data_IF_856718298009
#
_entry.id   IF_856718298009
#
_cell.length_a   1.000
_cell.length_b   1.000
_cell.length_c   1.000
_cell.angle_alpha   90.00
_cell.angle_beta   90.00
_cell.angle_gamma   90.00
#
_symmetry.space_group_name_H-M   'P 1'
#
loop_
_entity.id
_entity.type
_entity.pdbx_description
1 polymer ?
#
# COMPACT_ATOMS: atom_id res chain seq x y z
N UNK A 1 2.38 -4.20 -20.22
CA UNK A 1 3.99 -4.16 -19.30
C UNK A 1 3.91 -2.53 -19.30
N UNK A 2 2.95 -1.99 -18.67
CA UNK A 2 3.49 -0.50 -18.31
C UNK A 2 5.13 -0.31 -17.62
N UNK A 3 6.02 0.64 -18.34
CA UNK A 3 7.37 0.75 -17.59
C UNK A 3 7.02 1.83 -16.67
N UNK A 4 6.76 1.43 -14.96
CA UNK A 4 7.03 2.15 -13.66
C UNK A 4 8.24 2.54 -13.52
N UNK A 5 8.09 3.75 -13.86
CA UNK A 5 9.41 4.04 -13.53
C UNK A 5 9.50 3.66 -12.01
N UNK A 6 10.13 2.89 -11.10
CA UNK A 6 10.36 2.57 -9.20
C UNK A 6 10.83 4.09 -9.08
N UNK A 7 10.03 5.18 -8.51
CA UNK A 7 10.63 6.05 -7.56
C UNK A 7 11.15 5.29 -5.98
N UNK A 8 11.83 6.18 -5.66
CA UNK A 8 12.21 5.91 -3.79
C UNK A 8 11.41 6.25 -3.22
N UNK A 9 10.82 5.44 -2.24
CA UNK A 9 9.88 6.07 -1.52
C UNK A 9 11.00 7.37 -0.74
N UNK A 10 9.74 8.54 -0.15
CA UNK A 10 9.95 9.56 0.38
C UNK A 10 10.67 9.68 1.65
N UNK A 11 11.14 10.08 2.30
CA UNK A 11 11.42 10.68 3.97
C UNK A 11 10.53 11.61 4.18
N UNK A 12 9.70 11.81 4.96
CA UNK A 12 8.82 12.55 5.70
C UNK A 12 9.19 13.19 7.00
N UNK A 13 9.23 14.54 7.19
CA UNK A 13 9.60 15.17 8.23
C UNK A 13 8.42 15.53 9.61
N UNK A 14 7.23 14.56 9.16
CA UNK A 14 5.78 15.05 10.34
C UNK A 14 5.73 13.85 9.95
N UNK A 15 4.34 13.29 10.33
CA UNK A 15 3.54 12.52 10.20
C UNK A 15 2.10 13.25 9.67
N UNK A 16 1.87 14.78 9.85
CA UNK A 16 0.61 15.23 8.85
C UNK A 16 1.25 15.10 7.21
N UNK A 17 2.62 15.60 7.20
CA UNK A 17 2.98 15.38 5.67
C UNK A 17 3.14 14.24 5.17
N UNK A 18 3.20 12.69 5.80
CA UNK A 18 3.45 10.98 5.53
C UNK A 18 1.26 10.92 4.79
N UNK A 19 0.73 11.56 5.70
CA UNK A 19 -0.95 11.56 5.87
C UNK A 19 -0.89 11.68 4.67
N UNK A 20 -0.09 13.38 3.56
CA UNK A 20 -0.90 14.18 2.67
C UNK A 20 -0.65 13.49 1.88
N UNK A 21 0.82 13.18 1.77
CA UNK A 21 1.58 11.97 0.73
C UNK A 21 0.54 11.03 0.31
N UNK A 22 0.09 10.30 1.81
CA UNK A 22 -0.60 8.97 1.70
C UNK A 22 -1.91 8.85 0.72
N UNK A 23 -2.35 10.37 1.22
CA UNK A 23 -3.87 10.47 0.19
C UNK A 23 -3.54 11.28 -1.04
N UNK A 24 -2.70 11.65 -1.72
CA UNK A 24 -2.34 11.89 -2.74
C UNK A 24 -1.61 11.53 -3.78
N UNK A 25 -1.10 10.89 -3.68
CA UNK A 25 0.09 9.68 -4.30
C UNK A 25 -0.60 8.19 -4.63
N UNK A 26 -0.43 7.34 -5.59
CA UNK A 26 -0.50 6.10 -5.85
C UNK A 26 0.40 5.37 -5.07
N UNK A 27 0.39 4.48 -3.85
CA UNK A 27 1.18 3.97 -3.63
C UNK A 27 1.09 2.88 -4.42
N UNK A 28 1.04 2.28 -5.49
CA UNK A 28 1.24 1.35 -6.19
C UNK A 28 2.38 1.34 -7.14
N UNK A 29 2.95 2.96 -7.36
CA UNK A 29 4.50 3.50 -7.73
C UNK A 29 5.66 2.85 -7.03
N UNK A 30 5.38 2.73 -5.43
CA UNK A 30 6.62 2.54 -4.97
C UNK A 30 6.37 1.04 -4.28
N UNK A 31 5.15 -0.01 -4.82
CA UNK A 31 5.36 -1.29 -4.50
C UNK A 31 6.90 -2.01 -4.37
N UNK A 32 7.49 -1.93 -5.27
CA UNK A 32 9.12 -2.93 -4.52
C UNK A 32 9.97 -1.88 -3.67
N UNK A 33 9.87 -0.89 -3.31
CA UNK A 33 10.70 -0.20 -2.20
C UNK A 33 10.09 0.10 -0.86
N UNK A 34 8.49 -0.49 -0.42
CA UNK A 34 8.03 -0.57 0.16
C UNK A 34 8.22 -1.57 1.37
N UNK A 35 8.21 -1.95 2.47
CA UNK A 35 8.82 -2.80 3.19
C UNK A 35 7.95 -3.91 3.91
N UNK A 36 8.86 -5.30 3.31
CA UNK A 36 7.45 -6.15 3.76
C UNK A 36 7.09 -6.11 4.92
N UNK A 37 5.59 -6.37 4.89
CA UNK A 37 4.96 -6.10 6.44
C UNK A 37 4.24 -7.67 6.36
N UNK A 38 4.38 -8.54 7.47
CA UNK A 38 3.48 -9.73 8.20
C UNK A 38 2.49 -9.33 8.33
N UNK A 39 1.27 -9.58 7.71
CA UNK A 39 -0.01 -9.31 8.31
C UNK A 39 -0.91 -10.03 8.98
N UNK A 40 -1.16 -10.56 10.27
CA UNK A 40 -2.31 -11.88 10.88
C UNK A 40 -3.64 -11.73 10.75
N UNK A 41 -3.95 -11.87 9.71
CA UNK A 41 -5.46 -11.88 9.89
C UNK A 41 -6.33 -12.93 10.21
N UNK A 42 -7.24 -12.61 11.63
CA UNK A 42 -7.81 -13.53 12.24
C UNK A 42 -9.31 -12.79 11.62
N UNK A 43 -9.52 -13.88 10.71
CA UNK A 43 -11.29 -14.12 10.57
C UNK A 43 -12.27 -14.57 11.48
N UNK A 44 -12.76 -14.11 12.49
CA UNK A 44 -14.07 -14.37 13.34
C UNK A 44 -14.86 -14.83 13.11
N UNK A 45 -15.35 -14.71 11.99
CA UNK A 45 -16.88 -15.25 11.13
C UNK A 45 -17.28 -15.17 9.89
N UNK A 46 -17.38 -15.76 8.97
CA UNK A 46 -17.64 -16.19 7.66
C UNK A 46 -19.17 -15.46 7.51
N UNK A 47 -19.13 -14.18 7.04
CA UNK A 47 -20.55 -13.73 6.71
C UNK A 47 -20.38 -13.55 5.53
N UNK A 48 -19.59 -13.51 4.10
CA UNK A 48 -19.74 -13.93 2.96
C UNK A 48 -18.11 -13.34 3.07
N UNK A 49 -17.20 -13.88 2.00
CA UNK A 49 -15.80 -13.58 1.45
C UNK A 49 -16.20 -14.21 0.03
N UNK A 50 -15.85 -13.05 -0.70
CA UNK A 50 -16.43 -13.37 -2.36
C UNK A 50 -14.55 -13.31 -2.83
N UNK A 51 -14.48 -13.65 -3.58
CA UNK A 51 -13.35 -13.64 -4.09
C UNK A 51 -13.54 -12.72 -5.51
N UNK A 52 -13.10 -11.41 -5.86
CA UNK A 52 -12.47 -10.51 -6.53
C UNK A 52 -11.69 -11.05 -7.65
N UNK A 53 -12.04 -11.74 -8.46
CA UNK A 53 -11.46 -12.29 -9.56
C UNK A 53 -11.39 -11.45 -10.68
N UNK A 54 -10.25 -11.04 -11.24
CA UNK A 54 -10.68 -10.10 -12.76
C UNK A 54 -10.61 -10.77 -13.57
#
# INVERSE_FOLDING_TARGET
MANTQTKPMPTHSSLNELIEFFDTHDMGEYWDDMPEVHFEVNITSRKHLIEIDE
#
